data_IF_473808559783
#
_entry.id   IF_473808559783
#
_cell.length_a   1.000
_cell.length_b   1.000
_cell.length_c   1.000
_cell.angle_alpha   90.00
_cell.angle_beta   90.00
_cell.angle_gamma   90.00
#
_symmetry.space_group_name_H-M   'P 1'
#
loop_
_entity.id
_entity.type
_entity.pdbx_description
1 polymer ?
#
# COMPACT_ATOMS: atom_id res chain seq x y z
N UNK A 1 -8.62 -11.59 3.25
CA UNK A 1 -7.43 -10.81 2.26
C UNK A 1 -8.21 -10.12 1.49
N UNK A 2 -9.21 -10.20 0.47
CA UNK A 2 -10.11 -9.73 -0.28
C UNK A 2 -10.99 -8.53 0.08
N UNK A 3 -11.16 -8.46 1.35
CA UNK A 3 -11.72 -7.64 1.89
C UNK A 3 -11.12 -6.75 2.29
N UNK A 4 -10.17 -7.27 2.79
CA UNK A 4 -8.89 -5.89 2.89
C UNK A 4 -7.96 -4.87 2.23
N UNK A 5 -8.22 -5.86 0.49
CA UNK A 5 -7.69 -5.01 -0.08
C UNK A 5 -8.75 -4.20 -0.82
N UNK A 6 -10.54 -4.51 -0.80
CA UNK A 6 -11.41 -3.70 -1.12
C UNK A 6 -11.56 -2.59 -0.24
N UNK A 7 -10.96 -2.55 0.97
CA UNK A 7 -10.93 -1.41 2.20
C UNK A 7 -9.66 -0.65 1.79
N UNK A 8 -8.97 -0.76 1.62
CA UNK A 8 -7.41 0.11 1.11
C UNK A 8 -8.05 0.72 -0.44
N UNK A 9 -8.92 0.01 -1.54
CA UNK A 9 -9.34 0.90 -2.38
C UNK A 9 -10.58 1.59 -2.12
N UNK A 10 -11.43 1.62 -1.44
CA UNK A 10 -12.35 2.79 -0.96
C UNK A 10 -11.87 3.82 -0.19
N UNK A 11 -10.53 3.46 0.30
CA UNK A 11 -9.80 4.63 1.20
C UNK A 11 -9.56 5.62 0.38
N UNK A 12 -8.70 5.15 -0.95
CA UNK A 12 -8.13 5.66 -1.73
C UNK A 12 -9.18 6.23 -2.85
N UNK A 13 -10.22 5.77 -3.40
CA UNK A 13 -11.38 6.32 -3.47
C UNK A 13 -12.10 7.92 -3.00
N UNK A 14 -12.72 7.14 -1.49
CA UNK A 14 -13.04 8.68 -1.14
C UNK A 14 -11.93 9.82 -0.23
N UNK A 15 -10.88 8.97 -0.45
CA UNK A 15 -9.43 10.07 0.37
C UNK A 15 -10.04 11.24 1.33
N UNK A 16 -11.06 10.78 2.34
CA UNK A 16 -10.95 11.37 3.02
C UNK A 16 -9.92 11.60 4.27
N UNK A 17 -10.00 12.75 5.10
CA UNK A 17 -8.68 12.10 6.30
C UNK A 17 -9.41 11.78 7.34
N UNK A 18 -10.65 11.52 7.64
CA UNK A 18 -11.32 10.69 8.89
C UNK A 18 -10.86 9.11 8.54
N UNK A 19 -10.80 8.64 6.90
CA UNK A 19 -10.45 7.37 7.16
C UNK A 19 -8.70 7.44 7.37
N UNK A 20 -7.58 8.23 7.63
CA UNK A 20 -6.43 8.00 7.68
C UNK A 20 -5.62 6.94 8.45
N UNK A 21 -6.73 6.93 9.41
CA UNK A 21 -6.42 5.74 10.30
C UNK A 21 -7.27 4.36 10.14
N UNK A 22 -8.08 4.00 9.62
CA UNK A 22 -8.47 3.27 8.73
C UNK A 22 -7.54 2.69 8.05
N UNK A 23 -7.21 3.49 6.90
CA UNK A 23 -5.90 2.98 6.15
C UNK A 23 -4.57 2.61 6.30
N UNK A 24 -4.45 3.11 7.33
CA UNK A 24 -2.94 2.78 7.71
C UNK A 24 -3.11 1.40 8.78
N UNK A 25 -4.26 1.03 9.68
CA UNK A 25 -4.70 -0.05 10.25
C UNK A 25 -4.72 -1.66 8.94
N UNK A 26 -5.54 -0.89 7.85
CA UNK A 26 -5.69 -1.84 6.47
C UNK A 26 -4.50 -2.01 5.98
N UNK A 27 -3.96 -0.86 5.62
CA UNK A 27 -2.47 -1.60 5.14
C UNK A 27 -1.10 -2.49 5.61
N UNK A 28 -1.57 -2.22 6.97
CA UNK A 28 -0.25 -2.55 8.10
C UNK A 28 -1.38 -3.82 8.57
N UNK A 29 -2.13 -4.13 8.25
CA UNK A 29 -3.09 -5.39 7.84
C UNK A 29 -2.81 -6.45 6.98
N UNK A 30 -2.79 -5.39 6.08
CA UNK A 30 -1.78 -6.16 4.72
C UNK A 30 -0.31 -7.15 4.69
N UNK A 31 0.19 -6.00 5.22
CA UNK A 31 1.74 -6.44 5.82
C UNK A 31 1.84 -7.82 6.87
N UNK A 32 1.09 -7.93 7.83
CA UNK A 32 1.17 -9.09 8.64
C UNK A 32 0.52 -10.01 7.67
N UNK A 33 -0.41 -10.22 6.89
CA UNK A 33 -1.32 -11.25 6.27
C UNK A 33 0.11 -11.96 5.51
N UNK A 34 0.85 -11.14 4.60
CA UNK A 34 2.17 -11.23 3.99
C UNK A 34 3.00 -12.05 5.02
N UNK A 35 3.54 -11.51 6.26
CA UNK A 35 4.68 -12.16 6.53
C UNK A 35 4.32 -13.62 7.60
N UNK A 36 2.59 -13.63 7.76
CA UNK A 36 2.27 -15.14 8.27
C UNK A 36 1.71 -15.57 6.60
N UNK A 37 2.33 -15.75 5.54
CA UNK A 37 2.11 -16.71 4.28
C UNK A 37 0.80 -16.51 4.53
N UNK A 38 -0.05 -15.83 4.53
CA UNK A 38 -1.26 -15.53 4.19
C UNK A 38 -1.57 -15.24 2.46
N UNK A 39 -0.68 -14.36 2.09
CA UNK A 39 -0.48 -13.72 0.92
C UNK A 39 0.70 -14.02 0.19
N UNK A 40 1.06 -13.50 -1.14
CA UNK A 40 2.49 -14.05 -1.83
C UNK A 40 3.03 -12.24 -2.01
N UNK A 41 3.99 -11.98 -2.17
CA UNK A 41 4.60 -11.03 -2.69
C UNK A 41 4.05 -10.02 -4.12
N UNK A 42 3.68 -10.85 -4.67
CA UNK A 42 3.14 -9.83 -6.23
C UNK A 42 1.97 -9.01 -5.26
N UNK A 43 1.30 -9.41 -4.21
CA UNK A 43 -0.11 -8.75 -3.65
C UNK A 43 0.29 -7.43 -3.36
N UNK A 44 1.56 -7.32 -2.32
CA UNK A 44 1.93 -6.51 -2.31
C UNK A 44 2.76 -5.70 -2.66
N UNK A 45 3.29 -5.75 -3.86
CA UNK A 45 3.71 -4.90 -4.89
C UNK A 45 2.40 -4.48 -5.22
N UNK A 46 1.55 -5.32 -6.42
CA UNK A 46 0.56 -4.80 -6.37
C UNK A 46 0.04 -3.81 -5.95
N UNK A 47 -0.36 -3.54 -4.63
CA UNK A 47 -0.79 -2.54 -3.77
C UNK A 47 0.00 -1.49 -3.45
N UNK A 48 1.46 -1.65 -3.30
CA UNK A 48 1.93 -0.64 -3.32
C UNK A 48 2.37 0.27 -4.73
N UNK A 49 2.00 -0.49 -5.86
CA UNK A 49 1.67 0.28 -7.15
C UNK A 49 0.63 1.07 -7.14
N UNK A 50 -0.47 0.43 -6.41
CA UNK A 50 -2.14 1.14 -6.39
C UNK A 50 -1.92 2.50 -5.63
N UNK A 51 -1.11 2.40 -4.45
CA UNK A 51 -1.03 3.46 -3.37
C UNK A 51 -0.48 4.85 -4.63
N UNK A 52 0.33 4.23 -5.29
CA UNK A 52 0.52 6.03 -6.20
C UNK A 52 0.67 6.14 -7.28
N UNK A 53 -0.47 5.29 -7.49
CA UNK A 53 -0.77 5.17 -9.04
C UNK A 53 -2.03 5.52 -9.47
N UNK A 54 -2.88 5.44 -8.41
CA UNK A 54 -4.39 5.26 -8.53
C UNK A 54 -4.83 6.71 -8.68
N UNK A 55 -5.47 7.77 -9.31
CA UNK A 55 -6.05 8.91 -9.36
C UNK A 55 -4.47 9.34 -8.86
N UNK A 56 -3.35 9.05 -9.25
CA UNK A 56 -2.51 10.01 -9.50
C UNK A 56 -2.41 11.53 -10.80
N UNK A 57 -3.23 10.86 -11.42
CA UNK A 57 -3.44 12.37 -12.76
C UNK A 57 -4.89 13.30 -12.12
N UNK A 58 -5.38 12.86 -11.37
CA UNK A 58 -6.67 13.09 -11.01
C UNK A 58 -6.69 13.77 -9.79
N UNK A 59 -6.19 15.55 -9.71
CA UNK A 59 -6.27 16.66 -8.87
C UNK A 59 -7.42 16.93 -8.00
N UNK A 60 -8.08 16.21 -8.28
CA UNK A 60 -9.86 15.66 -7.17
C UNK A 60 -9.44 14.56 -6.94
N UNK A 61 -8.66 13.43 -6.46
CA UNK A 61 -8.44 12.54 -5.92
C UNK A 61 -7.18 12.76 -5.21
N UNK A 62 -5.98 12.95 -5.97
CA UNK A 62 -5.01 13.42 -5.06
C UNK A 62 -4.44 14.48 -5.40
N UNK A 63 -4.30 15.65 -3.82
CA UNK A 63 -3.75 16.62 -3.91
C UNK A 63 -2.48 16.65 -3.72
N UNK A 64 -1.10 17.50 -4.55
CA UNK A 64 -0.10 17.21 -4.28
C UNK A 64 0.45 17.67 -2.60
N UNK A 65 -0.55 18.28 -1.96
CA UNK A 65 -0.08 18.33 -0.69
C UNK A 65 -0.44 17.31 -0.07
N UNK A 66 -1.29 16.41 -0.45
CA UNK A 66 -1.65 14.87 0.81
C UNK A 66 -0.67 14.07 0.42
N UNK A 67 -0.02 13.87 1.55
CA UNK A 67 1.25 13.04 2.40
C UNK A 67 0.61 11.68 2.34
N UNK A 68 -1.11 11.40 2.51
CA UNK A 68 -1.25 10.50 2.81
C UNK A 68 -0.85 9.35 1.93
N UNK A 69 -0.82 9.29 0.96
CA UNK A 69 -0.65 7.84 -0.17
C UNK A 69 0.97 7.50 0.32
N UNK A 70 2.25 8.14 0.32
CA UNK A 70 3.52 8.32 0.87
C UNK A 70 3.37 7.44 2.17
N UNK A 71 2.60 7.95 3.21
CA UNK A 71 2.51 7.36 4.37
C UNK A 71 2.04 6.19 4.65
N UNK A 72 1.24 5.59 3.77
CA UNK A 72 0.56 4.27 3.62
C UNK A 72 1.86 3.13 2.95
N UNK A 73 2.58 3.67 1.99
CA UNK A 73 3.50 3.11 0.93
C UNK A 73 4.45 2.98 2.58
N UNK A 74 5.02 3.98 3.28
CA UNK A 74 6.03 3.15 3.83
C UNK A 74 5.51 2.30 5.51
N UNK A 75 4.51 2.61 5.65
CA UNK A 75 3.84 2.13 6.57
C UNK A 75 3.75 0.51 6.32
N UNK A 76 3.50 -0.07 4.99
CA UNK A 76 3.28 -0.98 4.45
C UNK A 76 4.25 -2.00 4.07
N UNK A 77 6.13 -0.82 3.36
CA UNK A 77 7.41 -1.30 3.47
C UNK A 77 7.74 -1.48 5.54
N UNK A 78 7.65 -0.73 6.07
CA UNK A 78 7.93 -0.85 7.22
C UNK A 78 7.11 -2.42 8.10
N UNK A 79 6.17 -2.33 7.67
CA UNK A 79 5.17 -3.86 8.43
C UNK A 79 6.21 -5.29 7.44
N UNK A 80 6.14 -5.39 6.36
CA UNK A 80 6.67 -6.32 5.42
C UNK A 80 8.20 -6.33 4.93
N UNK A 81 8.76 -4.95 4.33
CA UNK A 81 9.80 -4.63 3.31
C UNK A 81 10.95 -5.29 3.74
N UNK A 82 11.02 -5.74 5.33
CA UNK A 82 12.79 -6.19 5.26
C UNK A 82 12.75 -7.48 4.68
N UNK A 83 12.12 -8.73 4.26
CA UNK A 83 11.72 -10.21 3.55
C UNK A 83 12.11 -9.91 2.33
N UNK A 84 12.06 -8.57 1.75
CA UNK A 84 12.12 -7.86 -0.12
C UNK A 84 14.00 -7.91 0.07
N UNK A 85 15.14 -8.64 0.65
CA UNK A 85 16.10 -8.03 0.54
C UNK A 85 17.14 -9.23 -0.31
N UNK A 86 16.18 -9.92 -0.99
CA UNK A 86 17.15 -11.06 -1.91
C UNK A 86 16.35 -11.37 -3.15
N UNK A 87 16.89 -11.95 -3.98
CA UNK A 87 16.48 -12.95 -5.07
C UNK A 87 15.39 -11.78 -6.28
N UNK A 88 14.31 -12.01 -7.20
CA UNK A 88 12.97 -11.47 -7.44
C UNK A 88 12.07 -10.38 -6.90
N UNK A 89 12.43 -10.43 -5.84
CA UNK A 89 11.59 -9.76 -4.70
C UNK A 89 12.47 -8.50 -4.49
N UNK A 90 13.68 -8.33 -4.31
CA UNK A 90 14.51 -7.10 -4.12
C UNK A 90 14.28 -6.65 -5.64
N UNK A 91 14.48 -7.59 -6.88
CA UNK A 91 14.60 -6.16 -7.80
C UNK A 91 13.27 -5.47 -7.87
N UNK A 92 12.27 -6.47 -7.88
CA UNK A 92 11.12 -5.36 -8.05
C UNK A 92 10.67 -4.47 -6.67
N UNK A 93 11.23 -4.18 -5.56
CA UNK A 93 11.16 -3.61 -4.81
C UNK A 93 12.36 -2.60 -5.65
N UNK A 94 13.76 -2.48 -5.99
CA UNK A 94 14.34 -1.82 -6.63
C UNK A 94 13.39 -0.87 -7.14
N UNK A 95 12.53 -1.45 -8.16
CA UNK A 95 11.87 -0.92 -9.05
C UNK A 95 10.88 -0.02 -8.80
N UNK A 96 10.29 -0.46 -8.09
CA UNK A 96 9.16 0.36 -7.09
C UNK A 96 9.55 1.47 -6.78
N UNK A 97 10.50 1.73 -5.84
CA UNK A 97 11.76 3.25 -5.52
C UNK A 97 12.02 3.53 -6.51
#
# INVERSE_FOLDING_TARGET
LDNVLEEIRMVLELNHTSLNQDAVLAVTFLGQLYNYSVCDSPIIFKTLYQLITFGAFDVLLDDWNNLTRVRLVCELLLTCGEYFNGGSAKKKLDCFL
#
